data_IF_202608516967
#
_entry.id   IF_202608516967
#
_cell.length_a   1.000
_cell.length_b   1.000
_cell.length_c   1.000
_cell.angle_alpha   90.00
_cell.angle_beta   90.00
_cell.angle_gamma   90.00
#
_symmetry.space_group_name_H-M   'P 1'
#
loop_
_entity.id
_entity.type
_entity.pdbx_description
1 polymer ?
#
# COMPACT_ATOMS: atom_id res chain seq x y z
N UNK A 1 -4.44 14.04 -25.71
CA UNK A 1 -5.50 13.16 -26.07
C UNK A 1 -6.63 13.51 -25.04
N UNK A 2 -7.75 12.87 -25.16
CA UNK A 2 -8.97 13.01 -24.35
C UNK A 2 -8.75 12.23 -23.48
N UNK A 3 -9.28 12.53 -21.95
CA UNK A 3 -9.68 11.18 -21.11
C UNK A 3 -9.88 10.02 -21.30
N UNK A 4 -10.87 9.99 -22.24
CA UNK A 4 -11.34 8.33 -22.63
C UNK A 4 -10.45 7.61 -23.38
N UNK A 5 -9.42 8.42 -23.98
CA UNK A 5 -7.76 7.81 -24.99
C UNK A 5 -6.88 7.67 -23.64
N UNK A 6 -6.70 8.58 -22.66
CA UNK A 6 -5.63 8.36 -21.90
C UNK A 6 -6.41 6.58 -20.79
N UNK A 7 -7.60 6.79 -20.47
CA UNK A 7 -8.29 5.55 -19.68
C UNK A 7 -7.74 4.30 -20.75
N UNK A 8 -8.03 4.38 -21.77
CA UNK A 8 -8.33 2.89 -22.61
C UNK A 8 -6.29 2.56 -22.62
N UNK A 9 -5.24 3.37 -22.96
CA UNK A 9 -4.21 3.58 -22.99
C UNK A 9 -3.56 3.09 -21.60
N UNK A 10 -3.44 3.82 -20.76
CA UNK A 10 -3.49 3.80 -18.72
C UNK A 10 -4.06 2.30 -18.01
N UNK A 11 -5.41 1.94 -19.37
CA UNK A 11 -5.89 0.63 -18.38
C UNK A 11 -6.68 1.30 -17.32
N UNK A 12 -6.88 2.58 -16.82
CA UNK A 12 -7.63 3.06 -15.65
C UNK A 12 -8.81 3.39 -16.10
N UNK A 13 -9.68 3.46 -15.09
CA UNK A 13 -10.71 4.31 -15.07
C UNK A 13 -10.89 5.70 -15.08
N UNK A 14 -11.14 6.49 -15.66
CA UNK A 14 -11.44 8.09 -16.28
C UNK A 14 -11.81 8.63 -14.89
N UNK A 15 -12.43 7.54 -14.11
CA UNK A 15 -12.94 8.62 -12.21
C UNK A 15 -11.46 8.74 -11.61
N UNK A 16 -10.36 7.65 -12.21
CA UNK A 16 -9.05 7.25 -11.04
C UNK A 16 -8.29 8.70 -11.92
N UNK A 17 -8.47 8.80 -13.33
CA UNK A 17 -7.52 9.75 -13.68
C UNK A 17 -7.94 11.08 -12.94
N UNK A 18 -8.88 11.34 -13.16
CA UNK A 18 -9.33 12.69 -12.30
C UNK A 18 -9.01 12.49 -10.88
N UNK A 19 -9.41 11.46 -10.21
CA UNK A 19 -9.07 11.39 -9.06
C UNK A 19 -7.50 12.41 -8.86
N UNK A 20 -6.19 11.43 -9.33
CA UNK A 20 -5.11 11.64 -9.57
C UNK A 20 -4.70 13.39 -10.41
N UNK A 21 -5.29 13.74 -11.11
CA UNK A 21 -5.75 15.21 -11.45
C UNK A 21 -6.05 16.06 -9.79
N UNK A 22 -6.88 15.65 -9.63
CA UNK A 22 -7.45 16.48 -8.18
C UNK A 22 -6.60 16.72 -7.24
N UNK A 23 -6.05 15.22 -6.68
CA UNK A 23 -4.99 15.13 -6.34
C UNK A 23 -3.36 15.75 -6.42
N UNK A 24 -3.43 16.29 -7.80
CA UNK A 24 -2.34 17.81 -8.51
C UNK A 24 -0.58 16.57 -8.94
N UNK A 25 -1.23 14.87 -9.16
CA UNK A 25 -0.08 13.79 -9.26
C UNK A 25 -0.10 14.13 -10.87
N UNK A 26 -1.35 14.09 -11.73
CA UNK A 26 -0.89 14.56 -12.69
C UNK A 26 -1.19 16.18 -13.25
N UNK A 27 -0.25 17.01 -13.50
CA UNK A 27 -0.36 18.10 -13.83
C UNK A 27 0.11 18.78 -15.23
N UNK A 28 -0.19 19.57 -15.72
CA UNK A 28 -0.06 20.00 -17.23
C UNK A 28 -1.15 19.78 -18.27
N UNK A 29 -2.40 19.59 -17.67
CA UNK A 29 -4.03 19.56 -18.45
C UNK A 29 -4.30 20.99 -18.75
N UNK A 30 -3.79 21.17 -19.86
CA UNK A 30 -4.55 22.34 -20.33
C UNK A 30 -5.86 22.52 -20.72
N UNK A 31 -6.74 23.20 -20.48
CA UNK A 31 -8.05 23.56 -20.50
C UNK A 31 -7.94 24.14 -22.02
N UNK A 32 -8.32 23.53 -23.04
CA UNK A 32 -8.84 24.09 -23.78
C UNK A 32 -9.88 24.98 -24.11
N UNK A 33 -9.90 26.04 -25.25
CA UNK A 33 -10.86 27.06 -25.19
C UNK A 33 -12.29 26.74 -25.26
N UNK A 34 -12.50 25.43 -25.52
CA UNK A 34 -14.13 24.61 -25.46
C UNK A 34 -13.98 23.68 -24.33
N UNK A 35 -13.34 24.16 -23.32
CA UNK A 35 -13.52 23.61 -22.42
C UNK A 35 -12.86 22.53 -22.11
N UNK A 36 -12.80 21.51 -22.69
CA UNK A 36 -11.97 20.14 -23.21
C UNK A 36 -10.69 19.88 -22.26
N UNK A 37 -10.43 18.72 -21.35
CA UNK A 37 -9.29 18.42 -20.82
C UNK A 37 -8.34 18.08 -21.96
N UNK A 38 -6.72 18.31 -22.36
CA UNK A 38 -5.73 17.25 -23.34
C UNK A 38 -5.09 17.28 -22.14
N UNK A 39 -4.63 15.99 -22.15
CA UNK A 39 -3.71 15.02 -21.97
C UNK A 39 -2.11 14.69 -22.94
N UNK A 40 -1.28 15.30 -22.51
CA UNK A 40 0.20 15.06 -22.94
C UNK A 40 0.38 13.13 -22.98
N UNK A 41 1.46 12.86 -23.30
CA UNK A 41 2.29 11.89 -23.34
C UNK A 41 2.99 11.96 -21.89
N UNK A 42 3.33 12.84 -21.49
CA UNK A 42 3.65 12.36 -20.08
C UNK A 42 2.89 11.98 -19.08
N UNK A 43 1.46 12.18 -19.52
CA UNK A 43 0.41 11.97 -18.27
C UNK A 43 0.53 10.20 -18.44
N UNK A 44 0.71 9.74 -19.91
CA UNK A 44 0.85 8.23 -18.92
C UNK A 44 1.82 8.14 -18.44
N UNK A 45 3.06 8.24 -18.67
CA UNK A 45 4.26 8.35 -18.39
C UNK A 45 3.74 8.20 -16.39
N UNK A 46 3.58 9.32 -16.36
CA UNK A 46 3.12 9.54 -14.85
C UNK A 46 2.32 8.67 -14.10
N UNK A 47 0.78 8.05 -15.01
CA UNK A 47 -0.16 7.22 -14.71
C UNK A 47 0.42 5.87 -14.28
N UNK A 48 1.79 5.41 -14.91
CA UNK A 48 2.36 4.55 -15.27
C UNK A 48 3.05 4.35 -13.75
N UNK A 49 4.18 5.43 -13.54
CA UNK A 49 4.79 5.76 -12.13
C UNK A 49 3.94 4.95 -11.10
N UNK A 50 2.78 5.93 -10.88
CA UNK A 50 1.76 6.12 -10.06
C UNK A 50 1.69 4.96 -9.72
N UNK A 51 1.02 3.63 -10.79
CA UNK A 51 0.67 2.55 -10.64
C UNK A 51 1.19 2.28 -10.24
N UNK A 52 2.87 1.47 -10.67
CA UNK A 52 3.90 0.58 -10.27
C UNK A 52 4.52 0.96 -8.78
N UNK A 53 4.07 1.93 -8.63
CA UNK A 53 4.46 2.77 -6.96
C UNK A 53 3.27 2.15 -6.11
N UNK A 54 1.97 2.26 -6.66
CA UNK A 54 0.84 1.86 -5.63
C UNK A 54 1.04 0.21 -5.42
N UNK A 55 1.34 -0.38 -6.14
CA UNK A 55 1.82 -1.67 -6.66
C UNK A 55 2.86 -2.06 -5.73
N UNK A 56 4.00 -1.69 -5.25
CA UNK A 56 5.10 -1.63 -4.47
C UNK A 56 4.48 -1.30 -3.34
N UNK A 57 3.21 -0.29 -2.82
CA UNK A 57 3.22 -0.39 -1.64
C UNK A 57 3.24 1.12 -1.01
N UNK A 58 3.73 1.87 -1.98
CA UNK A 58 3.49 3.38 -2.01
C UNK A 58 1.97 4.16 -1.60
N UNK A 59 1.95 4.97 -0.61
CA UNK A 59 0.89 5.68 -0.82
C UNK A 59 0.81 6.69 -1.65
N UNK A 60 -0.19 7.40 -2.02
CA UNK A 60 -0.28 8.40 -2.81
C UNK A 60 0.63 9.85 -2.54
N UNK A 61 0.67 9.96 -1.21
CA UNK A 61 1.23 11.24 -0.15
C UNK A 61 2.92 11.05 -0.93
N UNK A 62 3.06 10.02 -0.46
CA UNK A 62 4.64 9.43 -0.65
C UNK A 62 4.84 9.48 -2.15
N UNK A 63 4.28 8.91 -2.75
CA UNK A 63 4.13 9.14 -4.32
C UNK A 63 4.53 10.67 -4.80
N UNK A 64 3.48 11.65 -4.20
CA UNK A 64 3.63 13.09 -4.40
C UNK A 64 4.92 13.81 -3.84
N UNK A 65 5.80 12.71 -3.00
CA UNK A 65 6.54 13.71 -2.65
C UNK A 65 8.06 12.94 -3.43
N UNK A 66 7.80 11.86 -3.85
CA UNK A 66 8.66 11.23 -4.82
C UNK A 66 8.46 11.80 -6.09
N UNK A 67 7.64 12.59 -6.63
CA UNK A 67 7.05 12.79 -8.13
C UNK A 67 7.93 14.36 -8.23
N UNK A 68 9.09 14.15 -8.75
CA UNK A 68 9.76 15.71 -8.77
C UNK A 68 8.54 17.09 -9.73
N UNK A 69 8.54 17.71 -8.93
CA UNK A 69 7.53 19.01 -8.59
C UNK A 69 7.80 19.82 -10.09
N UNK A 70 9.38 19.69 -10.32
CA UNK A 70 10.26 20.73 -11.27
C UNK A 70 11.57 19.71 -11.67
N UNK A 71 11.99 19.63 -12.83
CA UNK A 71 12.98 18.92 -12.89
C UNK A 71 14.63 18.97 -12.40
N UNK A 72 14.24 20.17 -11.91
CA UNK A 72 16.05 21.00 -11.29
C UNK A 72 15.61 20.98 -9.56
N UNK A 73 15.04 20.02 -8.64
CA UNK A 73 15.68 19.44 -7.55
C UNK A 73 15.23 17.92 -7.33
N UNK A 74 15.43 17.15 -8.33
CA UNK A 74 15.35 15.45 -7.99
C UNK A 74 16.47 15.13 -6.88
N UNK A 75 15.78 15.41 -5.75
CA UNK A 75 16.48 15.06 -4.37
C UNK A 75 16.71 13.71 -4.35
N UNK A 76 17.72 12.98 -5.03
CA UNK A 76 18.45 11.60 -5.04
C UNK A 76 18.08 10.70 -3.71
N UNK A 77 19.37 11.35 -2.78
CA UNK A 77 19.31 10.61 -1.35
C UNK A 77 17.80 10.58 -1.19
N UNK A 78 16.88 11.87 -1.24
CA UNK A 78 15.52 11.29 -0.32
C UNK A 78 14.81 10.34 -1.61
N UNK A 79 14.91 9.87 -2.71
CA UNK A 79 14.47 9.00 -3.22
C UNK A 79 15.16 7.69 -2.40
N UNK A 80 16.06 7.86 -2.68
CA UNK A 80 16.92 6.56 -2.66
C UNK A 80 16.13 6.16 -1.20
N UNK A 81 16.40 7.08 -0.04
CA UNK A 81 16.05 6.71 1.38
C UNK A 81 14.44 6.46 1.41
N UNK A 82 13.75 7.02 0.47
CA UNK A 82 12.09 6.61 0.38
C UNK A 82 11.96 4.95 -0.08
N UNK A 83 12.88 4.72 -0.83
CA UNK A 83 12.89 3.38 -1.47
C UNK A 83 13.41 2.29 -0.31
N UNK A 84 14.39 2.77 -0.12
CA UNK A 84 15.19 1.85 1.16
C UNK A 84 14.01 1.43 2.07
N UNK A 85 13.33 2.57 2.81
CA UNK A 85 12.47 2.31 3.57
C UNK A 85 11.17 1.28 3.63
N UNK A 86 10.91 1.20 2.10
CA UNK A 86 9.84 1.00 1.82
C UNK A 86 10.42 -0.65 1.63
N UNK A 87 11.75 -1.01 0.79
CA UNK A 87 12.01 -2.57 0.99
C UNK A 87 11.96 -2.95 2.73
N UNK A 88 12.69 -2.00 3.50
CA UNK A 88 12.54 -2.54 5.02
C UNK A 88 10.87 -2.74 5.35
N UNK A 89 10.54 -2.04 5.27
CA UNK A 89 9.27 -2.33 5.10
C UNK A 89 8.45 -3.52 4.99
N UNK A 90 8.51 -4.15 3.95
CA UNK A 90 8.43 -5.29 2.41
C UNK A 90 8.60 -6.89 3.74
N UNK A 91 10.00 -6.10 3.83
CA UNK A 91 10.73 -7.39 4.37
C UNK A 91 10.28 -7.40 6.16
N UNK A 92 9.78 -6.91 6.75
CA UNK A 92 9.28 -7.03 7.66
C UNK A 92 7.64 -7.60 7.94
N UNK A 93 7.18 -7.04 6.85
CA UNK A 93 6.02 -7.78 6.36
C UNK A 93 5.76 -9.45 6.28
N UNK A 94 7.00 -9.60 5.28
CA UNK A 94 7.12 -10.94 4.87
C UNK A 94 7.76 -12.14 5.84
N UNK A 95 8.61 -11.61 6.92
CA UNK A 95 9.05 -12.19 8.39
C UNK A 95 7.55 -12.27 8.98
N UNK A 96 6.61 -11.40 9.44
CA UNK A 96 5.78 -11.50 9.94
C UNK A 96 4.25 -12.69 9.04
N UNK A 97 4.43 -12.66 7.81
CA UNK A 97 3.57 -13.51 6.92
C UNK A 97 4.05 -14.80 7.33
N UNK A 98 5.49 -14.86 7.23
CA UNK A 98 6.31 -16.24 7.27
C UNK A 98 5.95 -16.83 8.81
N UNK A 99 5.94 -15.79 9.71
CA UNK A 99 5.49 -16.49 11.06
C UNK A 99 3.72 -16.68 11.31
N UNK A 100 3.45 -15.92 10.86
CA UNK A 100 1.37 -16.07 10.83
C UNK A 100 1.17 -17.53 10.31
N UNK A 101 1.95 -17.87 8.71
CA UNK A 101 1.85 -19.30 8.05
C UNK A 101 2.24 -20.36 8.75
N UNK A 102 3.55 -20.11 9.52
CA UNK A 102 3.75 -21.50 10.56
C UNK A 102 2.94 -21.60 11.52
N UNK A 103 2.42 -20.79 12.20
CA UNK A 103 1.52 -20.61 13.61
C UNK A 103 0.10 -21.30 13.03
N UNK A 104 -0.57 -21.01 11.69
CA UNK A 104 -1.18 -21.58 10.97
C UNK A 104 -1.02 -23.60 10.48
N UNK A 105 0.04 -23.95 9.95
CA UNK A 105 0.52 -24.98 9.76
C UNK A 105 0.58 -25.78 10.88
N UNK A 106 0.96 -24.83 12.36
CA UNK A 106 1.08 -26.26 13.63
C UNK A 106 -0.65 -26.11 14.56
N UNK A 107 -1.70 -24.98 14.07
CA UNK A 107 -2.71 -25.14 14.63
C UNK A 107 -3.21 -25.99 13.49
N UNK A 108 -3.51 -26.37 12.33
CA UNK A 108 -3.78 -26.94 10.89
C UNK A 108 -3.21 -28.33 11.70
N UNK A 109 -2.36 -28.81 12.00
CA UNK A 109 -1.50 -30.04 12.64
C UNK A 109 -2.08 -30.78 13.36
N UNK A 110 -2.42 -29.47 14.56
CA UNK A 110 -2.75 -29.79 16.08
C UNK A 110 -4.35 -30.82 16.34
N UNK A 111 -5.02 -30.01 15.19
CA UNK A 111 -6.61 -30.39 14.50
C UNK A 111 -6.52 -31.63 13.67
N UNK A 112 -5.91 -31.82 13.19
CA UNK A 112 -5.78 -33.37 12.18
C UNK A 112 -5.38 -34.57 13.27
N UNK A 113 -4.06 -34.30 14.04
CA UNK A 113 -3.19 -35.45 14.59
C UNK A 113 -3.73 -35.58 15.97
N UNK A 114 -4.92 -35.95 16.21
CA UNK A 114 -5.63 -35.64 17.38
C UNK A 114 -5.63 -37.09 18.26
N UNK A 115 -5.08 -37.00 19.35
CA UNK A 115 -5.40 -38.57 19.86
C UNK A 115 -7.19 -38.41 20.78
N UNK A 116 -7.38 -38.73 20.93
CA UNK A 116 -8.99 -39.92 21.10
C UNK A 116 -9.36 -39.41 22.38
N UNK A 117 -8.71 -38.95 23.21
CA UNK A 117 -9.23 -39.53 24.67
C UNK A 117 -8.86 -37.88 25.10
N UNK A 118 -9.84 -37.12 24.40
CA UNK A 118 -10.37 -35.54 25.23
C UNK A 118 -11.71 -35.25 24.48
N UNK A 119 -12.82 -34.66 25.76
CA UNK A 119 -13.90 -34.22 25.91
C UNK A 119 -14.28 -32.91 25.33
N UNK A 120 -15.29 -33.08 24.79
CA UNK A 120 -16.14 -32.22 23.94
C UNK A 120 -16.06 -30.64 24.57
N UNK A 121 -16.00 -30.09 25.69
CA UNK A 121 -15.24 -28.07 25.89
C UNK A 121 -14.46 -27.64 26.18
N UNK A 122 -13.43 -28.41 26.03
CA UNK A 122 -12.02 -27.99 25.82
C UNK A 122 -11.33 -27.36 24.60
N UNK A 123 -12.21 -28.15 23.26
CA UNK A 123 -11.97 -27.85 22.26
C UNK A 123 -11.97 -26.38 21.31
N UNK A 124 -12.89 -25.40 22.00
CA UNK A 124 -12.52 -24.22 21.18
C UNK A 124 -11.46 -23.12 22.12
N UNK A 125 -11.41 -23.65 23.27
CA UNK A 125 -10.07 -22.91 24.66
C UNK A 125 -8.72 -23.19 23.74
N UNK A 126 -8.57 -24.66 23.69
CA UNK A 126 -7.35 -25.09 23.28
C UNK A 126 -6.63 -24.39 21.78
N UNK A 127 -7.57 -24.37 20.84
CA UNK A 127 -7.34 -23.92 19.70
C UNK A 127 -7.17 -22.74 19.57
N UNK A 128 -7.88 -21.54 20.51
CA UNK A 128 -7.91 -19.89 20.68
C UNK A 128 -6.48 -19.71 21.49
N UNK A 129 -6.11 -20.99 22.21
CA UNK A 129 -5.15 -20.55 23.17
C UNK A 129 -4.08 -20.58 22.18
N UNK A 130 -3.70 -22.15 21.37
CA UNK A 130 -2.45 -22.25 20.56
C UNK A 130 -2.39 -21.06 20.12
N UNK A 131 -3.65 -20.07 19.21
CA UNK A 131 -3.32 -18.98 18.42
C UNK A 131 -2.57 -17.68 19.24
N UNK A 132 -3.45 -17.71 20.20
CA UNK A 132 -2.59 -16.79 21.15
C UNK A 132 -1.45 -16.70 21.47
N UNK A 133 -0.95 -18.20 22.35
CA UNK A 133 0.59 -18.50 22.63
C UNK A 133 1.66 -18.47 21.62
N UNK A 134 1.01 -18.28 19.88
CA UNK A 134 2.13 -18.02 18.70
C UNK A 134 2.40 -16.64 18.77
N UNK A 135 1.10 -15.72 19.42
CA UNK A 135 0.99 -14.17 18.70
C UNK A 135 2.63 -13.35 19.62
N UNK A 136 3.05 -13.24 18.26
CA UNK A 136 4.39 -11.92 18.72
C UNK A 136 3.39 -10.81 19.37
N UNK A 137 3.46 -10.00 19.90
CA UNK A 137 2.97 -8.76 20.81
C UNK A 137 3.14 -7.98 19.35
N UNK A 138 1.93 -7.00 19.06
CA UNK A 138 1.87 -6.27 18.58
C UNK A 138 2.32 -4.98 18.53
N UNK A 139 2.81 -4.83 17.49
CA UNK A 139 4.43 -3.02 17.72
C UNK A 139 2.89 -2.23 18.04
N UNK A 140 3.47 -1.40 18.95
CA UNK A 140 2.68 -0.49 20.24
C UNK A 140 3.11 0.78 18.99
N UNK A 141 1.70 0.87 18.12
CA UNK A 141 1.25 1.96 17.60
C UNK A 141 1.27 3.21 18.45
N UNK A 142 2.27 3.83 18.58
CA UNK A 142 2.65 5.10 19.55
C UNK A 142 1.64 6.41 19.35
N UNK A 143 0.95 6.36 20.37
CA UNK A 143 -0.24 7.76 19.98
C UNK A 143 0.44 9.18 19.59
N UNK A 144 0.59 9.75 18.75
CA UNK A 144 0.66 10.78 18.53
C UNK A 144 0.07 12.02 19.46
N UNK A 145 -0.02 12.20 19.93
CA UNK A 145 -0.82 13.49 20.70
C UNK A 145 -0.85 14.95 19.83
N UNK A 146 -1.41 14.80 19.06
CA UNK A 146 -2.11 16.65 18.55
C UNK A 146 -2.09 17.62 19.99
N UNK A 147 -1.17 18.18 20.71
CA UNK A 147 -1.18 19.31 21.30
C UNK A 147 -1.82 20.93 20.28
N UNK A 148 -3.31 20.96 20.62
CA UNK A 148 -3.37 22.36 19.75
C UNK A 148 -3.03 23.56 21.06
N UNK A 149 -2.56 24.69 20.59
CA UNK A 149 -2.54 26.16 21.13
C UNK A 149 -4.10 26.69 21.23
N UNK A 150 -4.14 27.44 21.74
CA UNK A 150 -5.12 28.64 22.66
C UNK A 150 -4.48 29.77 22.05
#
# INVERSE_FOLDING_TARGET
>A
MKIGELAKHSGLAPSRIRFYESSGLIRGVERQENGYREYGPEALWTLDIITSAQRAGFSLDEIRSLLPNDQARWQHDELVASLERKVAEIEALQLRLKQNKAQLLVAIDSVKNRPEALACTDRAKRVLGKLKEGAVPASTRQAKKRAAPR
#
